data_IF_659158237748
#
_entry.id   IF_659158237748
#
_cell.length_a   1.000
_cell.length_b   1.000
_cell.length_c   1.000
_cell.angle_alpha   90.00
_cell.angle_beta   90.00
_cell.angle_gamma   90.00
#
_symmetry.space_group_name_H-M   'P 1'
#
loop_
_entity.id
_entity.type
_entity.pdbx_description
1 polymer ?
#
# COMPACT_ATOMS: atom_id res chain seq x y z
N UNK A 1 -5.96 3.42 16.68
CA UNK A 1 -5.55 2.07 16.06
C UNK A 1 -7.36 1.72 16.71
N UNK A 2 -7.64 1.01 15.45
CA UNK A 2 -8.81 0.24 15.72
C UNK A 2 -8.60 -0.76 16.42
N UNK A 3 -9.89 -1.40 17.58
CA UNK A 3 -9.71 -2.40 18.66
C UNK A 3 -10.04 -4.09 17.50
N UNK A 4 -8.91 -4.70 17.78
CA UNK A 4 -8.68 -5.93 16.72
C UNK A 4 -7.75 -6.76 17.94
N UNK A 5 -8.56 -8.12 17.94
CA UNK A 5 -8.03 -9.40 18.68
C UNK A 5 -6.16 -9.59 18.35
N UNK A 6 -5.94 -9.70 17.56
CA UNK A 6 -5.15 -10.17 17.05
C UNK A 6 -4.00 -8.88 16.39
N UNK A 7 -4.21 -7.79 17.04
CA UNK A 7 -2.87 -6.23 16.71
C UNK A 7 -2.16 -6.71 16.20
N UNK A 8 -1.33 -7.19 16.88
CA UNK A 8 0.07 -7.37 16.85
C UNK A 8 0.38 -8.64 15.38
N UNK A 9 -0.29 -9.18 15.10
CA UNK A 9 -0.03 -9.83 13.68
C UNK A 9 -0.84 -9.41 12.88
N UNK A 10 -1.64 -8.41 12.88
CA UNK A 10 -1.83 -7.15 11.81
C UNK A 10 -1.27 -6.17 11.25
N UNK A 11 -0.36 -5.59 12.79
CA UNK A 11 0.88 -4.69 12.52
C UNK A 11 2.16 -5.30 11.93
N UNK A 12 2.69 -6.50 12.17
CA UNK A 12 3.46 -7.44 11.14
C UNK A 12 3.46 -7.44 10.02
N UNK A 13 1.93 -8.15 10.03
CA UNK A 13 1.35 -7.89 8.53
C UNK A 13 1.79 -7.12 7.68
N UNK A 14 1.29 -5.90 8.14
CA UNK A 14 1.33 -3.94 7.71
C UNK A 14 2.89 -3.77 7.74
N UNK A 15 3.59 -4.12 8.42
CA UNK A 15 5.42 -3.88 8.18
C UNK A 15 5.57 -4.66 7.29
N UNK A 16 4.97 -6.25 6.91
CA UNK A 16 5.81 -6.97 6.25
C UNK A 16 5.49 -6.46 5.00
N UNK A 17 4.43 -5.68 4.63
CA UNK A 17 3.98 -5.33 3.47
C UNK A 17 4.63 -4.23 3.07
N UNK A 18 4.73 -3.15 4.05
CA UNK A 18 5.75 -2.43 3.73
C UNK A 18 7.24 -2.58 3.42
N UNK A 19 7.73 -3.58 3.70
CA UNK A 19 9.34 -4.29 3.22
C UNK A 19 8.98 -4.66 1.61
N UNK A 20 7.92 -5.02 1.88
CA UNK A 20 7.76 -6.30 0.39
C UNK A 20 7.29 -4.88 -0.49
N UNK A 21 6.98 -4.32 -0.47
CA UNK A 21 6.43 -2.97 -1.62
C UNK A 21 7.28 -2.20 -1.78
N UNK A 22 8.88 -1.95 -0.82
CA UNK A 22 9.57 -1.46 -0.72
C UNK A 22 10.94 -1.99 -1.41
N UNK A 23 11.05 -3.12 -1.38
CA UNK A 23 12.14 -4.27 -1.88
C UNK A 23 11.50 -4.44 -3.34
N UNK A 24 10.20 -4.83 -3.86
CA UNK A 24 9.66 -4.90 -5.16
C UNK A 24 9.99 -3.60 -5.82
N UNK A 25 9.82 -2.20 -5.24
CA UNK A 25 9.77 -0.88 -5.82
C UNK A 25 11.65 -0.73 -6.14
N UNK A 26 12.20 -0.84 -5.24
CA UNK A 26 13.92 -0.73 -5.43
C UNK A 26 14.38 -1.58 -6.14
N UNK A 27 14.17 -3.41 -6.11
CA UNK A 27 15.18 -4.38 -6.63
C UNK A 27 15.49 -3.86 -8.35
N UNK A 28 16.66 -4.14 -8.63
CA UNK A 28 17.14 -4.10 -10.00
C UNK A 28 15.54 -4.57 -11.15
N UNK A 29 15.78 -3.59 -11.76
CA UNK A 29 14.54 -4.29 -13.25
C UNK A 29 15.81 -4.79 -14.01
N UNK A 30 15.73 -5.75 -14.41
CA UNK A 30 16.82 -6.19 -15.55
C UNK A 30 15.64 -5.25 -16.74
N UNK A 31 16.26 -4.50 -17.29
CA UNK A 31 15.61 -4.02 -18.66
C UNK A 31 15.26 -4.95 -19.73
N UNK A 32 13.81 -5.30 -19.81
CA UNK A 32 13.26 -5.91 -20.68
C UNK A 32 11.90 -6.81 -20.10
N UNK A 33 11.39 -6.48 -18.99
CA UNK A 33 10.60 -7.48 -17.67
C UNK A 33 9.49 -6.65 -17.83
N UNK A 34 8.58 -5.67 -18.91
CA UNK A 34 7.70 -5.43 -18.68
C UNK A 34 6.97 -6.40 -19.62
N UNK A 35 5.71 -6.72 -18.98
CA UNK A 35 5.03 -7.53 -19.72
C UNK A 35 4.15 -6.99 -20.52
N UNK A 36 3.69 -5.89 -20.51
CA UNK A 36 2.65 -4.78 -21.26
C UNK A 36 3.31 -3.28 -21.03
N UNK A 37 3.08 -2.61 -22.14
CA UNK A 37 3.00 -1.22 -21.74
C UNK A 37 2.81 -0.68 -20.72
N UNK A 38 3.59 -0.02 -19.90
CA UNK A 38 2.54 0.66 -18.20
C UNK A 38 2.85 -0.33 -17.19
N UNK A 39 3.06 -1.32 -17.57
CA UNK A 39 3.08 -2.82 -16.57
C UNK A 39 3.68 -2.06 -14.86
N UNK A 40 4.43 -1.52 -15.18
CA UNK A 40 5.42 -0.43 -13.86
C UNK A 40 4.25 -0.22 -13.61
N UNK A 41 3.07 0.91 -13.91
CA UNK A 41 2.40 1.71 -13.14
C UNK A 41 1.21 0.89 -12.32
N UNK A 42 0.76 0.04 -13.15
CA UNK A 42 -0.21 -0.94 -12.62
C UNK A 42 0.15 -1.71 -11.41
N UNK A 43 1.92 -2.08 -11.18
CA UNK A 43 2.12 -2.66 -10.26
C UNK A 43 2.44 -1.75 -8.68
N UNK A 44 2.52 -0.16 -9.63
CA UNK A 44 2.49 0.63 -8.68
C UNK A 44 0.86 0.99 -7.90
N UNK A 45 -0.08 0.97 -8.60
CA UNK A 45 -1.57 1.01 -8.22
C UNK A 45 -1.95 0.02 -7.71
N UNK A 46 -1.76 -1.49 -7.95
CA UNK A 46 -1.69 -2.11 -7.38
C UNK A 46 -0.93 -2.52 -5.64
N UNK A 47 0.10 -2.37 -5.95
CA UNK A 47 1.03 -2.40 -4.76
C UNK A 47 0.47 -1.19 -3.28
N UNK A 48 0.16 0.05 -3.81
CA UNK A 48 -0.45 1.16 -3.00
C UNK A 48 -1.82 0.69 -2.70
N UNK A 49 -2.36 -0.07 -3.23
CA UNK A 49 -4.12 0.10 -3.27
C UNK A 49 -4.07 -1.25 -2.19
N UNK A 50 -3.13 -2.06 -2.09
CA UNK A 50 -3.35 -3.40 -1.34
C UNK A 50 -2.64 -2.75 0.08
N UNK A 51 -1.60 -1.78 -0.38
CA UNK A 51 -0.72 -1.22 1.47
C UNK A 51 -1.76 -0.28 2.23
N UNK A 52 -2.73 0.50 1.45
CA UNK A 52 -3.65 1.80 2.08
C UNK A 52 -5.29 0.86 2.57
N UNK A 53 -5.09 -0.10 1.83
CA UNK A 53 -6.64 -1.11 2.15
C UNK A 53 -6.06 -1.58 3.19
N UNK A 54 -4.60 -2.27 4.03
CA UNK A 54 -4.39 -3.05 4.75
C UNK A 54 -4.40 -1.93 6.27
N UNK A 55 -3.09 -0.28 5.69
CA UNK A 55 -3.21 0.36 6.73
C UNK A 55 -4.72 0.96 7.41
N UNK A 56 -5.30 1.39 6.42
CA UNK A 56 -6.70 2.35 6.95
C UNK A 56 -7.71 1.20 7.18
N UNK A 57 -7.16 -0.10 7.15
CA UNK A 57 -8.34 -1.09 7.94
C UNK A 57 -8.40 -0.83 9.32
N UNK A 58 -6.60 -1.09 9.84
CA UNK A 58 -5.91 -0.39 11.17
C UNK A 58 -6.15 0.48 11.59
N UNK A 59 -6.71 1.72 11.63
CA UNK A 59 -6.60 3.04 12.54
C UNK A 59 -8.53 3.22 12.23
N UNK A 60 -8.64 4.30 12.57
CA UNK A 60 -9.95 4.78 12.84
C UNK A 60 -10.03 5.92 11.78
N UNK A 61 -11.26 5.83 11.18
CA UNK A 61 -11.69 7.15 10.26
C UNK A 61 -10.79 8.44 10.10
N UNK A 62 -10.46 9.02 11.39
CA UNK A 62 -9.97 10.22 11.75
C UNK A 62 -8.79 10.30 11.12
N UNK A 63 -7.94 9.14 10.81
CA UNK A 63 -6.57 9.01 11.06
C UNK A 63 -6.52 8.54 8.87
N UNK A 64 -7.39 8.44 8.61
CA UNK A 64 -7.48 8.16 6.92
C UNK A 64 -6.78 9.09 6.52
N UNK A 65 -7.17 10.52 6.32
CA UNK A 65 -6.21 11.38 5.48
C UNK A 65 -4.71 11.51 6.17
N UNK A 66 -4.04 11.44 7.53
CA UNK A 66 -2.71 10.91 7.67
C UNK A 66 -2.31 9.48 7.33
N UNK A 67 -2.65 9.07 7.21
CA UNK A 67 -2.39 7.35 6.76
C UNK A 67 -2.06 7.40 5.14
N UNK A 68 -2.98 8.51 4.12
CA UNK A 68 -3.07 8.47 2.71
C UNK A 68 -1.74 9.56 2.36
N UNK A 69 -1.52 10.50 3.13
CA UNK A 69 -0.32 11.39 3.45
C UNK A 69 0.84 10.87 3.37
N UNK A 70 0.85 9.83 4.52
CA UNK A 70 1.64 9.18 4.57
C UNK A 70 2.33 7.65 3.25
N UNK A 71 1.69 7.47 3.09
CA UNK A 71 1.44 6.53 2.27
C UNK A 71 2.00 7.63 0.66
N UNK A 72 1.78 8.59 0.46
CA UNK A 72 2.21 9.40 -0.87
C UNK A 72 3.31 9.81 -0.79
N UNK A 73 4.03 10.79 0.83
CA UNK A 73 5.70 10.69 1.32
C UNK A 73 6.16 9.70 1.02
N UNK A 74 5.63 8.27 1.48
CA UNK A 74 6.64 7.09 1.47
C UNK A 74 7.20 6.48 -0.46
N UNK A 75 5.76 6.65 -1.42
CA UNK A 75 6.09 6.64 -3.00
C UNK A 75 6.64 7.76 -3.36
N UNK A 76 6.94 8.87 -3.03
CA UNK A 76 7.91 10.11 -3.53
C UNK A 76 8.84 9.46 -2.95
N UNK A 77 9.09 8.95 -1.63
CA UNK A 77 10.83 8.86 -1.17
C UNK A 77 11.10 7.24 -1.98
N UNK A 78 10.72 6.67 -2.09
CA UNK A 78 10.70 5.10 -3.44
C UNK A 78 11.24 5.83 -4.89
N UNK A 79 9.94 7.48 -5.21
CA UNK A 79 10.95 7.98 -6.56
C UNK A 79 12.07 8.19 -6.16
N UNK A 80 12.47 8.91 -5.32
CA UNK A 80 14.17 9.77 -5.04
C UNK A 80 14.75 8.46 -4.98
N UNK A 81 14.56 7.76 -4.48
CA UNK A 81 15.48 6.44 -3.75
C UNK A 81 15.59 5.59 -5.53
N UNK A 82 15.07 5.83 -6.42
CA UNK A 82 14.92 5.03 -7.73
C UNK A 82 16.12 6.20 -8.66
N UNK A 83 15.73 7.25 -7.99
CA UNK A 83 16.46 7.87 -8.95
C UNK A 83 18.04 8.17 -8.76
N UNK A 84 18.20 8.06 -7.34
CA UNK A 84 19.86 7.50 -6.48
C UNK A 84 19.99 6.53 -7.13
N UNK A 85 19.24 5.25 -7.68
CA UNK A 85 20.18 4.39 -7.98
C UNK A 85 20.63 4.22 -9.07
N UNK A 86 22.08 3.62 -9.14
CA UNK A 86 22.86 3.37 -10.45
C UNK A 86 22.08 2.73 -11.71
N UNK A 87 21.27 2.32 -11.02
CA UNK A 87 20.26 1.07 -12.57
C UNK A 87 20.27 1.93 -13.49
N UNK A 88 20.08 3.12 -13.59
CA UNK A 88 19.40 3.85 -15.00
C UNK A 88 17.85 3.91 -14.81
N UNK A 89 16.85 4.09 -13.26
CA UNK A 89 16.16 4.16 -13.44
C UNK A 89 15.50 5.83 -13.48
N UNK A 90 14.66 5.97 -13.84
CA UNK A 90 14.03 7.03 -13.81
C UNK A 90 13.10 7.49 -12.70
N UNK A 91 13.17 8.45 -11.99
CA UNK A 91 11.90 9.19 -10.86
C UNK A 91 10.69 9.31 -12.10
N UNK A 92 9.89 8.83 -12.47
CA UNK A 92 8.70 8.81 -12.87
C UNK A 92 7.35 9.75 -12.43
N UNK A 93 6.40 10.59 -12.51
CA UNK A 93 5.53 11.30 -11.43
C UNK A 93 4.31 10.71 -12.40
N UNK A 94 4.23 9.63 -13.45
CA UNK A 94 3.02 9.03 -13.48
C UNK A 94 3.43 7.56 -12.31
N UNK A 95 4.74 7.21 -11.93
CA UNK A 95 4.49 6.37 -10.78
C UNK A 95 4.09 6.70 -9.39
N UNK A 96 4.48 7.84 -9.26
CA UNK A 96 3.44 8.66 -8.34
C UNK A 96 2.13 9.08 -8.22
N UNK A 97 1.82 9.37 -9.52
CA UNK A 97 0.32 8.92 -9.65
C UNK A 97 -0.39 7.86 -9.55
N UNK A 98 0.35 6.46 -10.12
CA UNK A 98 -0.56 5.46 -10.20
C UNK A 98 -0.41 5.10 -8.23
N UNK A 99 0.60 5.34 -7.35
CA UNK A 99 0.57 5.15 -6.41
C UNK A 99 -0.82 5.88 -5.51
N UNK A 100 -1.03 7.15 -6.13
CA UNK A 100 -2.38 7.80 -5.72
C UNK A 100 -3.52 7.55 -5.77
N UNK A 101 -3.56 7.20 -7.40
CA UNK A 101 -4.48 6.46 -7.25
C UNK A 101 -5.07 4.83 -6.92
N UNK A 102 -3.98 4.51 -6.37
CA UNK A 102 -4.03 3.21 -5.60
C UNK A 102 -4.67 3.22 -3.99
N UNK A 103 -3.97 4.52 -3.32
CA UNK A 103 -4.31 5.20 -2.15
C UNK A 103 -5.82 5.75 -2.37
N UNK A 104 -6.30 6.41 -3.00
CA UNK A 104 -7.50 7.34 -3.08
C UNK A 104 -8.41 6.03 -3.40
N UNK A 105 -8.36 5.11 -4.15
CA UNK A 105 -9.26 3.66 -4.51
C UNK A 105 -9.46 3.03 -3.19
N UNK A 106 -8.49 2.58 -2.10
CA UNK A 106 -8.34 2.37 -0.45
C UNK A 106 -9.10 2.68 0.03
N UNK A 107 -9.40 4.61 -0.36
CA UNK A 107 -9.73 5.12 1.14
C UNK A 107 -11.80 5.10 0.29
N UNK A 108 -11.43 5.21 -1.20
CA UNK A 108 -13.08 5.12 -1.27
C UNK A 108 -13.83 4.27 -0.50
N UNK A 109 -12.92 2.97 -1.13
CA UNK A 109 -13.44 1.65 -0.45
C UNK A 109 -13.83 1.52 0.80
N UNK A 110 -12.67 2.07 1.49
CA UNK A 110 -12.51 2.01 3.00
C UNK A 110 -13.20 2.83 3.71
N UNK A 111 -14.19 3.97 3.28
CA UNK A 111 -15.33 4.91 3.59
C UNK A 111 -16.11 4.14 2.80
N UNK A 112 -16.33 3.29 2.04
CA UNK A 112 -18.21 3.25 2.01
C UNK A 112 -18.40 1.72 3.06
N UNK A 113 -17.37 1.34 3.24
CA UNK A 113 -17.66 -0.02 3.73
C UNK A 113 -17.66 0.62 5.82
N UNK A 114 -18.66 0.43 5.98
CA UNK A 114 -19.03 0.78 7.96
C UNK A 114 -17.66 0.06 8.46
N UNK A 115 -17.67 -0.62 8.75
CA UNK A 115 -16.99 -2.28 9.51
C UNK A 115 -16.02 -2.17 8.92
N UNK A 116 -14.28 -2.28 9.67
CA UNK A 116 -13.43 -2.54 8.54
C UNK A 116 -13.51 -4.14 8.57
N UNK A 117 -12.95 -4.81 7.18
CA UNK A 117 -12.74 -6.00 6.47
C UNK A 117 -11.80 -6.82 7.48
N UNK A 118 -10.77 -6.68 8.58
CA UNK A 118 -10.09 -7.35 9.38
C UNK A 118 -11.27 -7.94 10.67
N UNK A 119 -11.39 -6.47 10.82
CA UNK A 119 -12.92 -6.88 12.33
C UNK A 119 -13.85 -7.72 12.14
N UNK A 120 -14.29 -7.68 10.54
CA UNK A 120 -15.39 -9.01 10.47
C UNK A 120 -14.84 -9.93 9.93
N UNK A 121 -13.13 -10.18 9.37
CA UNK A 121 -12.50 -11.65 9.27
C UNK A 121 -12.52 -11.76 11.11
N UNK A 122 -11.61 -11.21 11.61
CA UNK A 122 -11.42 -11.80 13.26
C UNK A 122 -12.82 -12.14 13.97
N UNK A 123 -13.66 -11.52 13.65
CA UNK A 123 -15.30 -12.32 14.15
C UNK A 123 -15.65 -13.54 13.97
N UNK A 124 -15.37 -13.05 12.32
CA UNK A 124 -16.38 -14.83 11.57
C UNK A 124 -15.00 -15.89 12.22
N UNK A 125 -14.11 -15.71 12.31
CA UNK A 125 -12.61 -16.72 13.01
C UNK A 125 -13.26 -16.94 14.56
N UNK A 126 -13.75 -15.94 15.48
CA UNK A 126 -13.80 -16.34 16.27
C UNK A 126 -15.20 -16.42 16.66
N UNK A 127 -16.13 -16.70 16.16
CA UNK A 127 -17.41 -16.92 15.75
C UNK A 127 -17.57 -18.87 15.82
N UNK A 128 -16.45 -19.00 15.47
CA UNK A 128 -16.25 -20.78 14.86
C UNK A 128 -15.07 -21.59 16.24
N UNK A 129 -14.65 -20.57 17.28
CA UNK A 129 -14.59 -21.68 18.68
C UNK A 129 -15.10 -21.27 19.76
#
# INVERSE_FOLDING_TARGET
MRELRWRWFWLASGTALVLLVTWLCLRPSAGGDQWFPHADKVQHAAAFLGLAGLLLALVERRHYAAVCVALLVFGGAIEVAQYLMPYGRSAEWADLAADGLGIVLAALVSLAIQESWLQRIERRLGARG
#
